data_IF_613874064327
#
_entry.id   IF_613874064327
#
_cell.length_a   1.000
_cell.length_b   1.000
_cell.length_c   1.000
_cell.angle_alpha   90.00
_cell.angle_beta   90.00
_cell.angle_gamma   90.00
#
_symmetry.space_group_name_H-M   'P 1'
#
loop_
_entity.id
_entity.type
_entity.pdbx_description
1 polymer ?
#
# COMPACT_ATOMS: atom_id res chain seq x y z
N UNK A 1 -6.45 0.42 -22.19
CA UNK A 1 -5.74 -0.29 -21.03
C UNK A 1 -4.89 0.75 -20.46
N UNK A 2 -5.42 0.54 -19.17
CA UNK A 2 -4.31 1.31 -18.68
C UNK A 2 -3.11 0.97 -18.31
N UNK A 3 -2.20 2.42 -18.27
CA UNK A 3 -0.78 2.37 -18.55
C UNK A 3 -0.16 2.18 -17.31
N UNK A 4 0.92 1.67 -17.54
CA UNK A 4 1.80 1.60 -16.11
C UNK A 4 2.35 3.72 -15.68
N UNK A 5 2.15 3.85 -14.88
CA UNK A 5 2.59 5.62 -14.48
C UNK A 5 4.24 5.57 -14.66
N UNK A 6 4.18 6.20 -14.85
CA UNK A 6 5.63 6.93 -15.25
C UNK A 6 6.13 8.13 -14.26
N UNK A 7 5.53 8.47 -13.56
CA UNK A 7 5.56 9.64 -12.39
C UNK A 7 5.19 8.91 -10.87
N UNK A 8 5.37 9.63 -10.11
CA UNK A 8 5.11 9.79 -9.09
C UNK A 8 3.09 10.08 -8.53
N UNK A 9 2.84 11.45 -9.67
CA UNK A 9 1.70 12.06 -9.69
C UNK A 9 1.20 11.08 -10.24
N UNK A 10 0.93 10.34 -11.14
CA UNK A 10 0.41 9.27 -12.67
C UNK A 10 -0.04 8.43 -11.49
N UNK A 11 0.62 7.76 -10.78
CA UNK A 11 0.87 6.60 -9.94
C UNK A 11 -0.29 6.99 -8.43
N UNK A 12 -0.39 8.00 -7.95
CA UNK A 12 -1.16 8.54 -6.79
C UNK A 12 -2.50 8.97 -7.72
N UNK A 13 -2.85 9.50 -8.71
CA UNK A 13 -3.83 9.54 -9.26
C UNK A 13 -4.44 8.47 -9.93
N UNK A 14 -4.33 7.20 -10.35
CA UNK A 14 -4.27 5.93 -10.46
C UNK A 14 -4.96 5.36 -9.44
N UNK A 15 -3.87 5.26 -7.85
CA UNK A 15 -3.89 4.67 -6.58
C UNK A 15 -5.53 5.24 -6.54
N UNK A 16 -5.45 6.59 -6.34
CA UNK A 16 -6.92 6.70 -5.97
C UNK A 16 -8.42 6.50 -6.68
N UNK A 17 -7.98 6.13 -8.68
CA UNK A 17 -8.52 5.84 -9.42
C UNK A 17 -9.46 4.29 -8.89
N UNK A 18 -8.05 3.38 -8.49
CA UNK A 18 -8.17 2.69 -7.62
C UNK A 18 -9.01 1.72 -6.79
N UNK A 19 -8.77 3.57 -5.87
CA UNK A 19 -9.75 3.44 -4.55
C UNK A 19 -11.20 3.58 -4.63
N UNK A 20 -11.57 4.52 -5.69
CA UNK A 20 -12.65 4.40 -5.99
C UNK A 20 -13.60 3.69 -6.73
N UNK A 21 -13.01 3.18 -7.66
CA UNK A 21 -13.50 1.76 -8.33
C UNK A 21 -13.86 0.46 -7.40
N UNK A 22 -12.59 0.34 -6.42
CA UNK A 22 -12.98 -0.66 -4.86
C UNK A 22 -13.84 -0.17 -3.89
N UNK A 23 -14.11 1.02 -4.06
CA UNK A 23 -15.03 1.26 -3.08
C UNK A 23 -16.82 1.45 -3.31
N UNK A 24 -16.58 1.81 -4.87
CA UNK A 24 -17.58 1.45 -5.71
C UNK A 24 -18.18 0.22 -5.74
N UNK A 25 -17.24 -0.74 -5.70
CA UNK A 25 -17.44 -2.26 -6.54
C UNK A 25 -17.73 -2.73 -4.60
N UNK A 26 -17.85 -2.23 -3.62
CA UNK A 26 -18.21 -2.38 -1.95
C UNK A 26 -16.99 -2.87 -1.18
N UNK A 27 -15.70 -2.91 -1.62
CA UNK A 27 -14.90 -3.28 -0.91
C UNK A 27 -14.62 -2.64 -0.05
N UNK A 28 -14.75 -3.27 1.55
CA UNK A 28 -14.51 -2.36 2.41
C UNK A 28 -13.23 -2.58 3.34
N UNK A 29 -12.27 -3.53 3.14
CA UNK A 29 -10.96 -3.44 3.60
C UNK A 29 -9.81 -3.47 2.40
N UNK A 30 -8.88 -1.97 2.27
CA UNK A 30 -8.53 -1.83 0.52
C UNK A 30 -7.08 -1.40 1.68
N UNK A 31 -6.34 -1.56 0.61
CA UNK A 31 -4.53 -1.82 0.89
C UNK A 31 -4.39 -0.68 -0.73
N UNK A 32 -3.31 0.47 -0.59
CA UNK A 32 -3.07 0.88 -1.64
C UNK A 32 -1.31 1.24 -1.06
N UNK A 33 -0.49 0.82 -1.82
CA UNK A 33 0.68 0.91 -1.12
C UNK A 33 2.00 0.78 -2.55
N UNK A 34 2.66 2.08 -2.30
CA UNK A 34 3.32 2.59 -3.38
C UNK A 34 4.97 2.43 -2.77
N UNK A 35 6.33 1.87 -3.26
CA UNK A 35 7.20 1.55 -2.66
C UNK A 35 8.21 2.06 -3.35
N UNK A 36 8.33 3.30 -3.45
CA UNK A 36 9.24 4.15 -3.66
C UNK A 36 10.35 4.56 -2.46
N UNK A 37 11.45 4.21 -2.99
CA UNK A 37 12.64 4.23 -1.93
C UNK A 37 12.30 5.69 -1.21
N UNK A 38 12.08 6.61 -1.39
CA UNK A 38 12.13 7.88 -0.69
C UNK A 38 10.62 8.37 -0.95
N UNK A 39 10.02 7.51 -0.40
CA UNK A 39 8.45 8.34 -0.50
C UNK A 39 8.43 8.81 0.69
N UNK A 40 7.98 9.79 0.72
CA UNK A 40 7.36 10.98 1.79
C UNK A 40 5.96 10.21 1.46
N UNK A 41 4.83 9.88 2.43
CA UNK A 41 3.90 9.20 2.64
C UNK A 41 2.32 10.40 2.58
N UNK A 42 3.08 11.42 3.56
CA UNK A 42 1.40 12.18 4.12
C UNK A 42 1.25 12.99 2.98
N UNK A 43 2.11 13.65 1.62
CA UNK A 43 1.84 14.20 0.53
C UNK A 43 0.56 13.76 -0.41
N UNK A 44 0.62 12.52 -0.31
CA UNK A 44 -0.10 11.43 -1.18
C UNK A 44 -1.40 11.61 -0.16
N UNK A 45 -0.90 10.54 0.84
CA UNK A 45 -1.97 10.98 1.54
C UNK A 45 -3.16 12.51 1.93
N UNK A 46 -2.59 13.34 2.16
CA UNK A 46 -3.14 14.10 1.92
C UNK A 46 -4.51 14.16 0.70
N UNK A 47 -4.01 13.78 -0.76
CA UNK A 47 -4.50 13.96 -1.86
C UNK A 47 -5.38 12.76 -1.69
N UNK A 48 -5.08 11.25 -0.93
CA UNK A 48 -6.38 10.87 -1.01
C UNK A 48 -6.89 10.95 0.13
N UNK A 49 -6.63 11.96 1.57
CA UNK A 49 -8.02 12.57 2.39
C UNK A 49 -9.04 13.66 1.61
N UNK A 50 -8.54 14.21 0.13
CA UNK A 50 -8.93 15.01 -0.24
C UNK A 50 -9.94 14.15 -1.34
N UNK A 51 -9.18 13.13 -1.50
CA UNK A 51 -11.09 12.69 -2.52
C UNK A 51 -11.83 11.75 -1.62
N UNK A 52 -11.19 11.28 -0.53
CA UNK A 52 -11.93 11.25 0.83
C UNK A 52 -13.07 11.98 1.72
N UNK A 53 -12.82 13.63 1.64
CA UNK A 53 -13.63 14.60 1.96
C UNK A 53 -14.79 14.96 0.37
N UNK A 54 -14.21 14.49 -0.94
CA UNK A 54 -15.18 14.62 -1.80
C UNK A 54 -15.82 13.78 -1.44
N UNK A 55 -16.32 11.88 -0.89
CA UNK A 55 -16.96 11.32 -1.33
C UNK A 55 -17.70 11.27 -0.39
N UNK A 56 -16.84 11.52 1.23
CA UNK A 56 -17.86 11.51 2.70
C UNK A 56 -18.21 12.74 3.06
N UNK A 57 -18.06 13.89 2.59
CA UNK A 57 -17.88 14.84 3.42
C UNK A 57 -17.14 15.33 4.86
N UNK A 58 -17.34 15.01 5.91
CA UNK A 58 -16.74 15.60 7.58
C UNK A 58 -17.17 13.77 7.57
N UNK A 59 -17.46 12.72 7.46
CA UNK A 59 -18.34 11.92 7.92
C UNK A 59 -17.04 10.65 7.81
N UNK A 60 -15.88 10.79 8.16
CA UNK A 60 -14.70 9.78 7.82
C UNK A 60 -14.09 10.71 8.84
N UNK A 61 -12.75 9.41 9.24
CA UNK A 61 -11.55 9.60 10.12
C UNK A 61 -10.41 9.27 9.42
N UNK A 62 -9.25 10.28 9.64
CA UNK A 62 -7.97 9.72 9.63
C UNK A 62 -7.25 9.60 10.48
N UNK A 63 -6.62 8.31 10.17
CA UNK A 63 -6.05 7.61 11.59
C UNK A 63 -4.57 7.75 11.05
N UNK A 64 -3.73 7.74 12.45
CA UNK A 64 -1.95 8.03 12.60
C UNK A 64 -1.54 6.80 13.32
N UNK A 65 -0.37 6.50 12.88
CA UNK A 65 0.55 5.37 13.82
C UNK A 65 0.08 6.10 15.48
N UNK A 66 0.70 7.40 15.70
CA UNK A 66 0.49 7.90 16.78
C UNK A 66 -0.02 9.03 16.74
N UNK A 67 -0.40 10.00 18.25
CA UNK A 67 -0.86 11.33 18.61
C UNK A 67 0.23 12.31 17.80
N UNK A 68 1.40 12.15 18.05
CA UNK A 68 2.20 13.00 16.97
C UNK A 68 2.16 13.15 15.86
N UNK A 69 2.06 12.27 14.58
CA UNK A 69 2.15 11.99 13.53
C UNK A 69 0.59 12.46 13.32
N UNK A 70 -0.23 12.11 14.05
CA UNK A 70 -1.67 13.22 13.40
C UNK A 70 -1.67 14.14 13.71
N UNK A 71 -0.70 14.56 14.94
CA UNK A 71 -0.21 16.55 14.90
C UNK A 71 -0.27 17.18 13.99
N UNK A 72 1.27 16.31 13.46
CA UNK A 72 1.66 16.95 12.02
C UNK A 72 1.23 16.61 10.70
N UNK A 73 0.13 15.91 10.74
CA UNK A 73 -0.77 15.94 9.49
C UNK A 73 -1.84 17.21 9.91
N UNK A 74 -2.43 16.70 11.84
CA UNK A 74 -3.18 18.63 11.43
C UNK A 74 -2.65 19.41 10.78
N UNK A 75 -1.23 20.41 11.23
CA UNK A 75 -0.46 21.38 10.82
C UNK A 75 -0.55 21.33 9.20
N UNK A 76 -0.39 19.71 8.82
CA UNK A 76 -0.20 20.11 7.68
C UNK A 76 -1.35 20.04 6.15
N UNK A 77 -2.32 19.76 6.75
CA UNK A 77 -3.89 19.45 6.14
C UNK A 77 -4.62 20.27 6.85
N UNK A 78 -4.21 21.85 7.37
CA UNK A 78 -5.34 22.85 7.60
C UNK A 78 -6.33 23.12 7.06
N UNK A 79 -6.49 23.23 5.75
CA UNK A 79 -7.39 23.07 4.98
C UNK A 79 -8.64 22.41 5.19
N UNK A 80 -8.16 20.86 5.56
CA UNK A 80 -9.45 19.92 5.31
C UNK A 80 -9.85 19.82 7.19
N UNK A 81 -11.17 20.35 6.70
CA UNK A 81 -12.05 19.76 7.98
C UNK A 81 -12.23 18.23 8.07
N UNK A 82 -11.30 17.66 8.58
CA UNK A 82 -11.43 16.59 9.23
C UNK A 82 -11.04 16.06 10.66
N UNK A 83 -11.07 15.06 11.35
CA UNK A 83 -10.97 14.48 12.65
C UNK A 83 -9.51 13.81 12.32
N UNK A 84 -8.67 13.88 12.85
CA UNK A 84 -7.31 13.43 12.77
C UNK A 84 -6.62 12.78 14.10
N UNK A 85 -6.31 11.56 14.09
CA UNK A 85 -6.18 10.47 15.70
C UNK A 85 -5.23 9.43 15.19
N UNK A 86 -4.53 9.58 16.18
CA UNK A 86 -3.62 8.08 16.67
C UNK A 86 -4.11 6.47 16.66
N UNK A 87 -3.53 5.93 16.57
CA UNK A 87 -4.09 4.06 16.41
C UNK A 87 -4.82 4.18 18.12
N UNK A 88 -3.69 4.37 18.54
CA UNK A 88 -3.78 4.45 20.06
C UNK A 88 -5.18 4.78 20.79
N UNK A 89 -5.80 5.58 20.17
CA UNK A 89 -6.49 6.80 21.03
C UNK A 89 -8.11 5.93 21.07
N UNK A 90 -8.09 4.35 20.26
CA UNK A 90 -8.83 3.04 20.48
C UNK A 90 -10.03 3.69 19.75
N UNK A 91 -11.43 3.65 20.92
CA UNK A 91 -12.70 4.19 20.34
C UNK A 91 -12.86 5.20 19.75
N UNK A 92 -11.78 6.44 20.45
CA UNK A 92 -12.05 7.39 19.59
C UNK A 92 -11.55 7.48 18.47
N UNK A 93 -10.98 6.86 17.78
CA UNK A 93 -10.63 6.69 16.64
C UNK A 93 -11.70 5.77 15.39
N UNK A 94 -12.22 5.34 16.06
CA UNK A 94 -13.53 4.72 15.24
C UNK A 94 -15.16 5.30 15.78
N UNK A 95 -15.19 6.86 15.28
CA UNK A 95 -16.29 7.10 15.92
C UNK A 95 -17.84 6.36 15.02
N UNK A 96 -18.94 6.63 15.63
CA UNK A 96 -20.34 5.98 15.20
C UNK A 96 -20.68 6.73 13.95
N UNK A 97 -20.52 8.34 13.58
CA UNK A 97 -20.84 9.04 12.46
C UNK A 97 -19.61 8.69 11.51
N UNK A 98 -18.74 8.54 12.11
CA UNK A 98 -17.90 8.45 10.62
C UNK A 98 -17.82 7.04 9.38
N UNK A 99 -18.62 7.30 8.33
CA UNK A 99 -18.80 6.04 7.34
C UNK A 99 -17.54 4.96 7.06
N UNK A 100 -16.33 6.14 7.17
CA UNK A 100 -15.24 5.62 6.81
C UNK A 100 -13.79 5.98 6.79
N UNK A 101 -12.47 5.16 7.01
CA UNK A 101 -11.50 5.15 7.54
C UNK A 101 -10.42 5.47 6.72
N UNK A 102 -9.14 5.98 6.92
CA UNK A 102 -8.01 6.10 6.13
C UNK A 102 -6.95 6.17 7.07
N UNK A 103 -5.88 4.78 7.43
CA UNK A 103 -5.09 4.75 8.25
C UNK A 103 -3.52 4.68 7.29
N UNK A 104 -3.01 6.06 7.71
CA UNK A 104 -1.66 6.16 7.04
C UNK A 104 -0.42 5.56 7.49
N UNK A 105 0.38 4.79 6.64
CA UNK A 105 1.08 4.54 7.19
C UNK A 105 1.88 3.71 8.18
N UNK A 106 0.94 3.01 8.97
CA UNK A 106 1.03 2.10 9.90
C UNK A 106 2.51 0.90 9.91
N UNK A 107 3.13 1.00 10.96
CA UNK A 107 4.22 -0.43 10.99
C UNK A 107 3.92 -1.52 12.09
N UNK A 108 4.68 -2.49 11.89
CA UNK A 108 4.17 -3.24 12.22
C UNK A 108 4.14 -3.68 14.09
N UNK A 109 4.07 -2.29 14.43
CA UNK A 109 3.82 -2.04 15.99
C UNK A 109 2.69 -1.75 16.45
N UNK A 110 1.99 -1.30 15.14
CA UNK A 110 0.48 -0.68 15.66
C UNK A 110 -0.44 -2.11 15.15
N UNK A 111 0.02 -3.13 14.56
CA UNK A 111 -0.94 -3.93 13.78
C UNK A 111 -2.23 -4.67 14.75
N UNK A 112 -1.52 -4.83 16.23
CA UNK A 112 -2.80 -5.75 16.82
C UNK A 112 -3.57 -4.04 17.52
N UNK A 113 -3.38 -3.21 17.32
CA UNK A 113 -4.41 -2.04 17.73
C UNK A 113 -5.21 -1.38 16.59
N UNK A 114 -5.05 -1.81 15.05
CA UNK A 114 -5.72 -1.66 13.59
C UNK A 114 -6.73 -2.72 14.22
N UNK A 115 -6.34 -4.21 14.62
CA UNK A 115 -6.92 -5.06 14.01
C UNK A 115 -8.41 -5.19 14.89
N UNK A 116 -8.13 -4.07 16.34
CA UNK A 116 -9.36 -4.18 16.97
C UNK A 116 -10.17 -2.84 16.45
N UNK A 117 -9.49 -1.78 15.70
CA UNK A 117 -10.22 -0.64 15.02
C UNK A 117 -10.90 -1.03 13.69
N UNK A 118 -9.99 -2.17 12.88
CA UNK A 118 -11.03 -2.80 12.32
C UNK A 118 -12.54 -3.64 13.12
N UNK A 119 -12.47 -4.32 14.07
CA UNK A 119 -13.92 -5.20 14.34
C UNK A 119 -14.56 -3.66 14.94
N UNK A 120 -13.87 -2.42 15.58
CA UNK A 120 -15.01 -1.08 15.56
C UNK A 120 -15.43 -0.93 14.55
N UNK A 121 -14.80 -0.58 12.97
CA UNK A 121 -14.95 -0.13 12.31
C UNK A 121 -16.25 -1.05 11.76
N UNK A 122 -16.38 -1.91 11.90
CA UNK A 122 -17.50 -3.57 10.90
C UNK A 122 -17.58 -3.36 9.28
N UNK A 123 -18.52 -3.17 8.80
CA UNK A 123 -18.41 -3.25 7.22
C UNK A 123 -17.88 -1.71 6.35
N UNK A 124 -17.70 -0.80 7.42
CA UNK A 124 -17.49 0.25 7.15
C UNK A 124 -16.06 0.39 6.28
N UNK A 125 -16.01 0.88 5.23
CA UNK A 125 -14.71 1.23 4.39
C UNK A 125 -13.52 1.66 5.04
N UNK A 126 -12.49 0.80 5.16
CA UNK A 126 -11.11 0.66 5.87
C UNK A 126 -10.17 1.12 5.07
N UNK A 127 -9.52 1.85 4.75
CA UNK A 127 -8.43 2.21 3.52
C UNK A 127 -6.90 2.44 4.84
N UNK A 128 -6.52 1.22 4.72
CA UNK A 128 -5.06 1.51 4.72
C UNK A 128 -4.05 1.77 3.73
N UNK A 129 -3.19 3.03 4.07
CA UNK A 129 -2.09 3.65 2.82
C UNK A 129 -0.33 3.04 3.14
N UNK A 130 0.32 2.53 2.55
CA UNK A 130 1.55 2.69 2.58
C UNK A 130 1.81 2.34 3.88
N UNK A 131 1.65 1.54 4.23
CA UNK A 131 2.01 0.40 5.60
C UNK A 131 3.47 -0.05 5.67
N UNK A 132 4.02 0.36 6.69
CA UNK A 132 5.61 -0.08 7.11
C UNK A 132 5.85 -1.28 7.90
N UNK A 133 5.12 -2.53 7.40
CA UNK A 133 4.99 -3.48 8.09
C UNK A 133 6.05 -4.29 7.88
N UNK A 134 7.27 -4.11 7.00
CA UNK A 134 8.88 -4.79 7.15
C UNK A 134 9.69 -3.90 7.98
N UNK A 135 9.68 -4.91 9.50
CA UNK A 135 10.83 -5.07 10.05
C UNK A 135 11.74 -5.91 9.04
N UNK A 136 12.73 -5.57 8.88
CA UNK A 136 14.22 -6.27 8.03
C UNK A 136 14.59 -7.64 8.93
N UNK A 137 14.09 -7.05 10.08
CA UNK A 137 14.33 -8.55 10.98
C UNK A 137 13.73 -9.69 11.52
N UNK A 138 12.51 -9.22 10.53
CA UNK A 138 11.62 -10.54 10.64
C UNK A 138 11.19 -11.11 9.20
N UNK A 139 12.21 -10.52 8.41
CA UNK A 139 12.51 -11.76 7.34
C UNK A 139 12.43 -13.25 7.54
N UNK A 140 11.71 -13.85 6.95
CA UNK A 140 12.27 -15.35 7.29
C UNK A 140 11.31 -15.79 8.39
N UNK A 141 11.01 -15.39 9.59
CA UNK A 141 10.27 -15.64 10.95
C UNK A 141 8.49 -16.45 10.64
N UNK A 142 8.28 -17.14 11.39
CA UNK A 142 6.62 -17.55 11.72
C UNK A 142 6.14 -16.65 12.12
N UNK A 143 6.55 -15.30 12.89
CA UNK A 143 5.46 -14.35 13.48
C UNK A 143 5.25 -13.39 12.21
N UNK A 144 6.28 -13.22 11.19
CA UNK A 144 5.49 -12.50 9.64
C UNK A 144 5.06 -13.12 9.02
N UNK A 145 5.09 -14.52 9.15
CA UNK A 145 3.96 -15.32 8.12
C UNK A 145 2.30 -15.30 8.74
N UNK A 146 2.35 -14.99 10.20
CA UNK A 146 1.28 -15.86 10.93
C UNK A 146 0.45 -13.88 10.88
N UNK A 147 1.40 -12.71 11.27
CA UNK A 147 1.16 -11.55 10.84
C UNK A 147 0.52 -11.22 9.18
N UNK A 148 1.08 -12.05 8.48
CA UNK A 148 0.15 -11.63 7.08
C UNK A 148 -0.75 -12.36 6.85
N UNK A 149 -1.18 -13.79 7.46
CA UNK A 149 -2.51 -13.96 7.19
C UNK A 149 -3.18 -13.84 7.99
N UNK A 150 -3.04 -13.36 9.00
CA UNK A 150 -4.17 -12.48 10.00
C UNK A 150 -4.74 -11.35 9.42
N UNK A 151 -3.53 -10.55 8.88
CA UNK A 151 -3.88 -8.93 9.20
C UNK A 151 -3.80 -8.49 7.96
N UNK A 152 -2.73 -8.57 7.10
CA UNK A 152 -2.43 -8.22 5.45
C UNK A 152 -3.59 -9.02 4.96
N UNK A 153 -3.64 -10.40 4.61
CA UNK A 153 -4.48 -10.75 3.61
C UNK A 153 -6.01 -10.43 4.28
N UNK A 154 -6.30 -10.11 4.77
CA UNK A 154 -7.93 -9.33 5.11
C UNK A 154 -8.32 -8.39 4.36
N UNK A 155 -6.84 -7.82 3.38
CA UNK A 155 -7.28 -6.56 2.53
C UNK A 155 -7.58 -6.67 1.20
N UNK A 156 -7.86 -6.13 0.26
CA UNK A 156 -7.43 -6.42 -0.82
C UNK A 156 -7.02 -5.23 -1.76
N UNK A 157 -5.89 -5.82 -2.22
CA UNK A 157 -4.91 -4.90 -2.76
C UNK A 157 -5.17 -4.43 -4.11
N UNK A 158 -5.96 -2.88 -3.74
CA UNK A 158 -6.50 -2.05 -4.84
C UNK A 158 -5.22 -1.37 -5.94
N UNK A 159 -4.45 -0.93 -5.10
CA UNK A 159 -3.15 -0.31 -6.03
C UNK A 159 -1.61 -0.63 -5.16
N UNK A 160 -0.97 -1.25 -6.08
CA UNK A 160 0.43 -1.46 -5.74
C UNK A 160 1.50 -1.05 -6.85
N UNK A 161 2.79 -0.47 -6.76
CA UNK A 161 3.91 -0.34 -7.18
C UNK A 161 4.90 -0.39 -6.68
N UNK A 162 5.39 -0.98 -7.45
CA UNK A 162 7.38 -1.21 -6.80
C UNK A 162 8.11 -1.13 -7.48
N UNK A 163 9.06 -0.42 -8.18
CA UNK A 163 10.17 -0.09 -8.70
C UNK A 163 10.88 -1.33 -8.99
N UNK A 164 11.48 -1.76 -9.73
CA UNK A 164 12.16 -3.04 -9.98
C UNK A 164 13.43 -2.48 -10.97
N UNK A 165 14.75 -3.12 -10.61
CA UNK A 165 16.17 -2.75 -11.17
C UNK A 165 15.52 -2.88 -12.86
N UNK A 166 14.69 -3.85 -13.51
CA UNK A 166 14.29 -4.12 -14.82
C UNK A 166 12.89 -3.78 -15.50
N UNK A 167 12.40 -2.67 -14.95
CA UNK A 167 11.01 -2.29 -14.58
C UNK A 167 10.35 -1.97 -13.43
N UNK A 168 9.33 -2.81 -13.30
CA UNK A 168 8.26 -2.37 -12.01
C UNK A 168 7.48 -3.81 -11.70
N UNK A 169 6.72 -4.01 -10.43
CA UNK A 169 5.00 -5.26 -9.98
C UNK A 169 4.23 -4.24 -9.73
N UNK A 170 3.30 -4.08 -10.46
CA UNK A 170 2.14 -3.20 -10.38
C UNK A 170 0.67 -4.34 -10.17
N UNK A 171 0.15 -3.36 -9.78
CA UNK A 171 -1.35 -3.70 -9.29
C UNK A 171 -2.16 -3.07 -9.40
N UNK A 172 -3.19 -2.51 -10.24
CA UNK A 172 -4.13 -2.09 -10.25
C UNK A 172 -5.70 -2.28 -9.87
N UNK A 173 -6.62 -1.88 -9.19
CA UNK A 173 -8.35 -2.45 -9.52
C UNK A 173 -8.57 -1.90 -10.44
N UNK A 174 -9.83 -2.93 -11.20
CA UNK A 174 -10.21 -4.62 -11.28
C UNK A 174 -8.74 -4.85 -12.07
N UNK A 175 -7.78 -4.39 -12.74
CA UNK A 175 -6.66 -5.60 -13.62
C UNK A 175 -5.39 -5.80 -11.94
N UNK A 176 -5.31 -7.22 -12.77
CA UNK A 176 -4.09 -7.94 -12.13
C UNK A 176 -3.17 -7.95 -11.78
N UNK A 177 -2.59 -8.55 -10.88
CA UNK A 177 -0.72 -7.97 -10.81
C UNK A 177 -0.16 -8.31 -12.00
N UNK A 178 0.61 -7.31 -12.62
CA UNK A 178 1.37 -6.95 -13.74
C UNK A 178 3.31 -6.91 -12.98
N UNK A 179 3.80 -7.73 -14.30
CA UNK A 179 5.08 -7.83 -13.86
C UNK A 179 5.76 -6.56 -15.13
N UNK A 180 6.02 -5.81 -15.31
CA UNK A 180 6.49 -4.78 -16.78
C UNK A 180 8.01 -4.55 -16.52
N UNK A 181 8.40 -4.90 -17.82
CA UNK A 181 9.93 -4.76 -18.01
C UNK A 181 10.23 -3.17 -18.69
N UNK A 182 11.03 -2.46 -18.32
CA UNK A 182 11.66 -1.37 -19.11
C UNK A 182 12.82 -1.76 -20.40
N UNK A 183 11.86 -1.38 -21.08
CA UNK A 183 12.06 -1.09 -22.60
C UNK A 183 12.62 0.03 -22.72
N UNK A 184 13.53 0.28 -24.33
CA UNK A 184 13.78 1.53 -25.28
C UNK A 184 12.50 2.02 -25.14
N UNK A 185 11.50 1.59 -25.35
CA UNK A 185 10.15 1.99 -25.92
C UNK A 185 9.49 1.96 -24.79
N UNK A 186 10.08 1.90 -23.81
CA UNK A 186 8.99 2.17 -22.34
C UNK A 186 8.55 1.09 -21.56
N UNK A 187 7.65 1.21 -20.65
CA UNK A 187 7.60 0.17 -20.12
C UNK A 187 6.40 -1.02 -20.43
N UNK A 188 6.80 -2.24 -20.21
CA UNK A 188 6.00 -3.21 -21.39
C UNK A 188 5.63 -4.38 -20.13
N UNK A 189 4.45 -4.96 -20.01
CA UNK A 189 3.87 -5.70 -19.30
C UNK A 189 4.58 -7.61 -20.19
N UNK A 190 5.49 -7.93 -19.11
CA UNK A 190 5.94 -9.65 -19.15
C UNK A 190 5.06 -10.64 -18.66
N UNK A 191 4.00 -10.28 -17.75
CA UNK A 191 3.18 -10.97 -17.10
C UNK A 191 2.10 -10.55 -16.42
N UNK A 192 1.23 -10.96 -16.55
CA UNK A 192 0.15 -11.17 -15.68
C UNK A 192 -0.44 -11.85 -14.75
N UNK A 193 -0.96 -11.86 -13.35
CA UNK A 193 -1.34 -13.44 -12.39
C UNK A 193 -2.19 -12.71 -11.43
N UNK A 194 -3.12 -13.22 -11.05
CA UNK A 194 -4.19 -13.28 -10.60
C UNK A 194 -3.43 -13.10 -9.07
N UNK A 195 -1.93 -13.58 -8.55
CA UNK A 195 -1.54 -13.31 -7.57
C UNK A 195 -0.35 -13.01 -7.64
N UNK A 196 -0.23 -11.88 -6.44
CA UNK A 196 1.21 -11.43 -6.12
C UNK A 196 2.34 -12.68 -6.41
N UNK A 197 3.38 -12.45 -7.47
CA UNK A 197 4.32 -13.30 -7.47
C UNK A 197 5.15 -13.23 -6.46
N UNK A 198 6.50 -14.14 -6.21
CA UNK A 198 6.87 -13.93 -4.76
C UNK A 198 8.54 -13.37 -5.67
N UNK A 199 8.92 -12.80 -5.12
CA UNK A 199 10.65 -12.46 -5.50
C UNK A 199 11.17 -13.54 -6.70
N UNK A 200 11.37 -14.41 -6.19
CA UNK A 200 12.06 -15.81 -6.85
C UNK A 200 11.01 -15.83 -8.43
N UNK A 201 9.98 -15.90 -7.96
CA UNK A 201 9.56 -15.95 -9.38
C UNK A 201 9.11 -14.55 -10.68
N UNK A 202 9.52 -13.25 -9.97
CA UNK A 202 9.54 -11.97 -10.77
C UNK A 202 10.86 -12.23 -11.24
N UNK A 203 12.02 -12.44 -10.12
CA UNK A 203 13.30 -12.77 -11.29
C UNK A 203 13.79 -14.03 -11.93
N UNK A 204 12.84 -15.17 -11.64
CA UNK A 204 12.92 -16.15 -13.02
C UNK A 204 12.07 -16.02 -14.59
N UNK A 205 11.01 -14.85 -14.31
CA UNK A 205 10.54 -14.32 -15.09
C UNK A 205 11.68 -13.16 -15.72
N UNK A 206 12.02 -12.30 -15.37
CA UNK A 206 12.86 -11.22 -15.84
C UNK A 206 14.77 -12.51 -16.81
N UNK A 207 14.62 -13.06 -15.82
CA UNK A 207 16.06 -13.84 -16.70
C UNK A 207 15.22 -14.89 -18.14
N UNK A 208 14.10 -15.47 -18.03
CA UNK A 208 13.66 -16.08 -18.96
C UNK A 208 13.01 -15.28 -20.04
N UNK A 209 12.60 -13.71 -19.85
CA UNK A 209 12.33 -13.12 -20.80
C UNK A 209 13.22 -12.01 -21.67
N UNK A 210 13.95 -11.92 -20.87
CA UNK A 210 15.01 -10.90 -21.06
C UNK A 210 16.35 -11.09 -21.34
N UNK A 211 16.48 -12.54 -20.53
CA UNK A 211 17.64 -12.92 -20.64
C UNK A 211 18.96 -11.98 -19.41
N UNK A 212 18.34 -11.11 -19.04
CA UNK A 212 19.08 -10.27 -17.69
C UNK A 212 18.77 -11.00 -16.39
N UNK A 213 20.17 -11.25 -15.36
CA UNK A 213 19.58 -11.43 -13.98
C UNK A 213 19.42 -10.34 -12.97
N UNK A 214 18.81 -10.43 -12.45
CA UNK A 214 18.42 -9.37 -11.11
C UNK A 214 19.35 -9.20 -10.31
N UNK A 215 19.91 -8.34 -9.83
CA UNK A 215 21.66 -7.92 -9.54
C UNK A 215 21.41 -8.52 -8.00
N UNK A 216 19.88 -8.89 -7.45
CA UNK A 216 19.48 -9.45 -6.03
C UNK A 216 20.18 -10.63 -5.87
N UNK A 217 20.21 -11.58 -6.53
CA UNK A 217 20.40 -13.17 -6.67
C UNK A 217 21.95 -13.08 -6.61
N UNK A 218 22.34 -11.99 -7.57
CA UNK A 218 24.19 -12.14 -7.84
C UNK A 218 24.72 -11.63 -6.70
N UNK A 219 24.35 -11.00 -5.82
CA UNK A 219 24.34 -10.34 -4.71
C UNK A 219 24.74 -11.62 -3.43
N UNK A 220 23.28 -12.51 -3.28
CA UNK A 220 23.25 -13.17 -2.42
C UNK A 220 24.25 -14.62 -2.59
N UNK A 221 24.45 -14.88 -4.22
CA UNK A 221 25.20 -16.12 -4.22
C UNK A 221 26.43 -15.56 -4.13
N UNK A 222 27.09 -13.89 -3.99
CA UNK A 222 28.24 -13.81 -4.22
C UNK A 222 28.79 -13.86 -2.44
N UNK A 223 27.65 -13.43 -1.65
CA UNK A 223 27.70 -13.16 -0.25
C UNK A 223 27.84 -14.55 0.11
N UNK A 224 27.36 -15.97 -0.38
CA UNK A 224 27.44 -17.29 0.04
C UNK A 224 28.58 -18.37 -0.45
N UNK A 225 29.59 -17.51 -1.57
CA UNK A 225 30.49 -18.33 -2.28
C UNK A 225 31.83 -17.31 -1.35
N UNK A 226 31.51 -16.31 -0.21
CA UNK A 226 32.21 -15.40 0.12
C UNK A 226 32.33 -16.23 1.87
N UNK A 227 31.83 -17.32 1.53
CA UNK A 227 31.50 -17.52 3.06
C UNK A 227 32.32 -18.79 2.99
#
# INVERSE_FOLDING_TARGET
>A
MLQIPESLEDATAQAIAALNTGLDAGLTRILLDLRFTELKPLPIAYQIATNFSQRFGQEWQAIFADAGAAALAKRDWADLEVSMRGVNEGRAAIRPEDKAFLLVAPSSVEVTQVEKLLELAGDRPFVMFNPRLENSEVGVGLAARKMRERFLNTFEVCYFIQPLEQGALWRCYPQTWQVCEQTESGMQTILETEQRPSIDDIDRIFMKKTGKQTSLLVKLQQFFKNM
#
